data_IF_119499577886
#
_entry.id   IF_119499577886
#
_cell.length_a   1.000
_cell.length_b   1.000
_cell.length_c   1.000
_cell.angle_alpha   90.00
_cell.angle_beta   90.00
_cell.angle_gamma   90.00
#
_symmetry.space_group_name_H-M   'P 1'
#
loop_
_entity.id
_entity.type
_entity.pdbx_description
1 polymer ?
#
# COMPACT_ATOMS: atom_id res chain seq x y z
N UNK A 1 -32.30 -7.08 -59.07
CA UNK A 1 -33.49 -5.74 -58.35
C UNK A 1 -33.64 -6.00 -57.38
N UNK A 2 -33.12 -4.96 -56.26
CA UNK A 2 -32.34 -4.90 -56.07
C UNK A 2 -31.95 -5.16 -54.62
N UNK A 3 -31.86 -5.55 -53.43
CA UNK A 3 -30.37 -5.17 -52.79
C UNK A 3 -30.31 -3.81 -51.89
N UNK A 4 -30.30 -4.08 -50.52
CA UNK A 4 -29.37 -3.84 -49.93
C UNK A 4 -29.56 -2.24 -49.07
N UNK A 5 -28.75 -2.21 -47.65
CA UNK A 5 -28.66 -1.31 -46.97
C UNK A 5 -29.47 -0.12 -45.93
N UNK A 6 -29.41 -0.87 -44.64
CA UNK A 6 -28.96 0.00 -43.31
C UNK A 6 -29.20 1.07 -43.04
N UNK A 7 -29.60 1.31 -42.30
CA UNK A 7 -29.20 1.44 -40.41
C UNK A 7 -28.76 2.96 -40.46
N UNK A 8 -29.33 3.71 -40.07
CA UNK A 8 -28.78 5.68 -39.31
C UNK A 8 -30.37 5.28 -38.41
N UNK A 9 -30.64 5.79 -37.19
CA UNK A 9 -29.88 6.76 -36.50
C UNK A 9 -29.62 6.18 -35.01
N UNK A 10 -29.47 5.12 -34.71
CA UNK A 10 -28.58 5.06 -33.62
C UNK A 10 -27.84 6.41 -33.22
N UNK A 11 -27.69 7.57 -32.91
CA UNK A 11 -26.66 8.01 -32.36
C UNK A 11 -26.57 9.29 -31.44
N UNK A 12 -27.68 8.45 -30.37
CA UNK A 12 -27.33 9.77 -28.88
C UNK A 12 -27.12 9.31 -28.27
N UNK A 13 -25.78 8.24 -27.87
CA UNK A 13 -24.93 8.31 -26.93
C UNK A 13 -23.34 7.67 -27.50
N UNK A 14 -23.03 8.33 -28.27
CA UNK A 14 -21.62 8.75 -29.02
C UNK A 14 -20.83 9.96 -28.51
N UNK A 15 -21.44 11.52 -28.11
CA UNK A 15 -20.71 12.27 -27.48
C UNK A 15 -20.43 12.42 -25.83
N UNK A 16 -19.38 11.36 -26.10
CA UNK A 16 -18.97 12.13 -24.22
C UNK A 16 -19.03 13.35 -24.56
N UNK A 17 -19.11 14.63 -23.82
CA UNK A 17 -19.68 15.87 -23.95
C UNK A 17 -18.06 16.41 -24.11
N UNK A 18 -17.78 16.74 -25.02
CA UNK A 18 -16.15 16.89 -25.17
C UNK A 18 -15.94 17.97 -25.16
N UNK A 19 -16.54 19.33 -25.41
CA UNK A 19 -16.44 20.03 -24.52
C UNK A 19 -16.83 20.31 -23.08
N UNK A 20 -17.83 19.96 -22.20
CA UNK A 20 -17.65 19.57 -20.98
C UNK A 20 -16.21 18.63 -20.46
N UNK A 21 -16.19 17.80 -21.11
CA UNK A 21 -14.49 17.05 -20.50
C UNK A 21 -13.24 18.26 -20.87
N UNK A 22 -13.01 18.83 -22.12
CA UNK A 22 -12.32 20.29 -21.91
C UNK A 22 -12.43 21.39 -21.28
N UNK A 23 -13.63 21.78 -21.33
CA UNK A 23 -13.84 22.60 -20.00
C UNK A 23 -13.04 22.18 -18.72
N UNK A 24 -13.56 20.95 -18.12
CA UNK A 24 -12.83 20.33 -16.62
C UNK A 24 -11.39 20.28 -16.65
N UNK A 25 -11.07 19.69 -17.73
CA UNK A 25 -9.41 19.41 -18.14
C UNK A 25 -8.91 20.70 -18.01
N UNK A 26 -9.17 21.84 -18.91
CA UNK A 26 -8.44 23.34 -18.38
C UNK A 26 -8.98 23.64 -17.11
N UNK A 27 -9.82 23.51 -16.24
CA UNK A 27 -10.34 23.73 -15.11
C UNK A 27 -9.21 23.05 -14.13
N UNK A 28 -9.00 21.92 -14.32
CA UNK A 28 -8.37 21.15 -13.60
C UNK A 28 -6.61 21.12 -14.09
N UNK A 29 -6.03 21.94 -14.67
CA UNK A 29 -4.63 22.06 -15.43
C UNK A 29 -4.71 23.54 -15.24
N UNK A 30 -5.46 24.53 -14.67
CA UNK A 30 -5.16 26.07 -13.92
C UNK A 30 -5.62 25.62 -12.57
N UNK A 31 -5.86 24.95 -12.20
CA UNK A 31 -5.76 24.09 -10.27
C UNK A 31 -4.31 23.65 -10.36
N UNK A 32 -3.96 23.30 -11.76
CA UNK A 32 -2.46 22.12 -11.07
C UNK A 32 -1.52 23.42 -11.24
N UNK A 33 -1.54 24.41 -11.51
CA UNK A 33 -0.52 25.30 -12.56
C UNK A 33 -0.69 26.64 -11.06
N UNK A 34 -2.18 27.02 -10.07
CA UNK A 34 -1.99 27.74 -8.92
C UNK A 34 -1.36 27.12 -7.92
N UNK A 35 -1.29 25.83 -7.74
CA UNK A 35 -0.70 24.45 -6.63
C UNK A 35 0.79 24.49 -6.68
N UNK A 36 1.27 24.41 -8.12
CA UNK A 36 2.75 24.73 -8.51
C UNK A 36 3.04 26.19 -8.52
N UNK A 37 2.34 27.20 -8.39
CA UNK A 37 2.79 28.53 -7.96
C UNK A 37 2.90 28.38 -7.11
N UNK A 38 1.72 28.47 -5.72
CA UNK A 38 1.77 28.36 -4.33
C UNK A 38 3.06 27.69 -3.86
N UNK A 39 3.53 26.51 -4.19
CA UNK A 39 4.75 25.10 -4.10
C UNK A 39 6.08 26.05 -4.57
N UNK A 40 5.99 26.30 -5.20
CA UNK A 40 6.95 27.38 -6.28
C UNK A 40 7.39 28.42 -5.06
N UNK A 41 6.38 29.51 -4.86
CA UNK A 41 6.16 30.71 -3.48
C UNK A 41 7.02 30.12 -2.50
N UNK A 42 6.25 28.78 -2.00
CA UNK A 42 7.26 28.45 -0.65
C UNK A 42 8.61 28.21 -0.78
N UNK A 43 8.95 27.73 -1.77
CA UNK A 43 10.24 27.12 -2.00
C UNK A 43 11.56 28.28 -2.41
N UNK A 44 11.08 29.37 -2.73
CA UNK A 44 11.65 31.02 -2.96
C UNK A 44 11.90 31.47 -1.23
N UNK A 45 12.59 30.74 -0.46
CA UNK A 45 13.46 31.57 0.22
C UNK A 45 14.93 31.55 -0.26
N UNK A 46 15.66 32.04 -1.05
CA UNK A 46 16.50 32.26 -1.78
C UNK A 46 18.09 32.24 -1.12
N UNK A 47 17.82 32.65 0.16
CA UNK A 47 19.34 31.71 1.16
C UNK A 47 19.08 30.74 2.25
N UNK A 48 18.20 29.84 1.53
CA UNK A 48 17.80 28.80 2.48
C UNK A 48 18.78 27.56 1.58
N UNK A 49 19.65 26.50 2.52
CA UNK A 49 19.82 25.70 0.91
C UNK A 49 19.26 24.92 0.76
N UNK A 50 18.76 24.82 -0.45
CA UNK A 50 18.10 23.65 -1.31
C UNK A 50 18.15 22.23 -0.60
N UNK A 51 17.55 21.82 0.50
CA UNK A 51 17.71 20.90 1.45
C UNK A 51 17.19 19.21 0.26
N UNK A 52 17.48 18.62 -0.46
CA UNK A 52 17.76 18.13 -0.91
C UNK A 52 16.70 16.76 -0.51
N UNK A 53 16.87 17.11 0.87
CA UNK A 53 15.66 16.15 1.72
C UNK A 53 15.21 16.53 2.50
N UNK A 54 14.17 17.51 2.62
CA UNK A 54 13.21 18.40 4.13
C UNK A 54 12.67 17.53 4.30
N UNK A 55 12.83 16.22 4.47
CA UNK A 55 11.99 15.03 5.21
C UNK A 55 13.29 14.06 6.01
N UNK A 56 14.21 14.31 5.49
CA UNK A 56 15.27 13.99 6.35
C UNK A 56 15.68 12.39 6.12
N UNK A 57 14.91 11.69 4.88
CA UNK A 57 15.00 10.14 4.87
C UNK A 57 15.98 9.64 5.02
N UNK A 58 17.46 10.29 3.95
CA UNK A 58 18.86 9.55 4.29
C UNK A 58 19.23 9.13 5.27
N UNK A 59 19.22 10.44 6.21
CA UNK A 59 19.98 10.27 7.44
C UNK A 59 18.87 9.61 8.31
N UNK A 60 17.72 9.32 8.57
CA UNK A 60 16.11 8.05 8.76
C UNK A 60 17.03 6.61 8.31
N UNK A 61 17.31 6.62 7.05
CA UNK A 61 17.67 5.58 7.04
C UNK A 61 19.29 4.93 7.30
N UNK A 62 20.18 5.53 7.15
CA UNK A 62 21.44 5.37 8.10
C UNK A 62 20.99 5.01 9.34
N UNK A 63 20.56 5.97 10.04
CA UNK A 63 20.08 5.32 11.65
C UNK A 63 19.77 4.32 11.77
N UNK A 64 18.80 3.82 10.80
CA UNK A 64 18.01 2.44 11.01
C UNK A 64 19.44 1.47 10.59
N UNK A 65 20.11 1.79 9.12
CA UNK A 65 21.00 0.95 9.20
C UNK A 65 22.31 0.73 10.74
N UNK A 66 22.60 1.82 11.19
CA UNK A 66 24.00 1.86 12.54
C UNK A 66 22.51 0.86 13.24
N UNK A 67 21.53 1.26 13.60
CA UNK A 67 20.80 0.75 14.94
C UNK A 67 21.28 -0.61 14.02
N UNK A 68 20.55 -1.25 13.16
CA UNK A 68 20.65 -2.79 12.81
C UNK A 68 21.95 -3.03 12.96
N UNK A 69 23.02 -2.54 13.21
CA UNK A 69 24.58 -3.02 13.12
C UNK A 69 25.06 -2.86 14.51
N UNK A 70 24.62 -2.06 15.63
CA UNK A 70 24.64 -2.35 17.17
C UNK A 70 23.80 -3.21 17.59
N UNK A 71 22.59 -3.87 17.06
CA UNK A 71 22.07 -4.59 17.70
C UNK A 71 21.77 -5.84 16.69
N UNK A 72 22.74 -6.66 16.88
CA UNK A 72 22.41 -7.64 15.13
C UNK A 72 21.72 -8.83 15.53
N UNK A 73 21.82 -9.08 17.64
CA UNK A 73 20.77 -10.33 18.15
C UNK A 73 19.60 -9.89 18.21
N UNK A 74 19.17 -8.44 18.56
CA UNK A 74 17.61 -8.47 18.25
C UNK A 74 17.13 -8.50 16.42
N UNK A 75 17.71 -7.93 15.73
CA UNK A 75 17.36 -7.76 14.42
C UNK A 75 17.60 -9.72 13.76
N UNK A 76 18.51 -10.49 14.41
CA UNK A 76 18.75 -11.87 14.19
C UNK A 76 17.08 -12.69 14.75
N UNK A 77 16.92 -12.33 15.83
CA UNK A 77 15.88 -13.01 17.15
C UNK A 77 14.38 -12.31 16.07
N UNK A 78 14.11 -11.30 15.81
CA UNK A 78 13.32 -10.50 14.52
C UNK A 78 12.97 -11.31 13.57
N UNK A 79 14.00 -11.65 13.03
CA UNK A 79 14.08 -12.50 11.58
C UNK A 79 13.99 -13.59 12.07
N UNK A 80 14.40 -14.69 12.70
CA UNK A 80 14.13 -15.69 13.29
C UNK A 80 12.30 -16.19 13.49
N UNK A 81 11.85 -15.01 13.84
CA UNK A 81 10.44 -15.17 14.26
C UNK A 81 9.65 -14.95 12.73
N UNK A 82 10.00 -14.09 12.37
CA UNK A 82 9.33 -13.85 11.31
C UNK A 82 9.15 -15.37 10.22
N UNK A 83 10.65 -15.92 10.06
CA UNK A 83 10.51 -17.28 9.83
C UNK A 83 9.93 -18.15 10.27
N UNK A 84 9.93 -18.35 11.62
CA UNK A 84 9.06 -19.40 11.89
C UNK A 84 7.59 -18.84 11.47
N UNK A 85 7.03 -17.84 11.52
CA UNK A 85 5.18 -17.55 11.59
C UNK A 85 5.39 -17.53 9.78
N UNK A 86 6.47 -17.10 8.71
CA UNK A 86 5.95 -17.77 7.94
C UNK A 86 5.88 -19.57 7.64
N UNK A 87 6.68 -20.29 8.46
CA UNK A 87 6.91 -22.04 8.04
C UNK A 87 5.08 -22.10 8.78
N UNK A 88 4.85 -21.86 9.62
CA UNK A 88 3.51 -21.90 9.96
C UNK A 88 2.41 -21.45 9.21
N UNK A 89 2.83 -20.05 8.63
CA UNK A 89 1.70 -20.59 7.63
C UNK A 89 1.76 -20.84 6.69
N UNK A 90 2.86 -21.43 6.01
CA UNK A 90 2.48 -22.38 5.00
C UNK A 90 2.24 -23.33 5.39
N UNK A 91 2.12 -24.42 6.70
CA UNK A 91 2.22 -25.32 7.31
C UNK A 91 0.44 -25.46 7.20
N UNK A 92 0.44 -24.45 7.65
CA UNK A 92 -1.71 -24.29 7.58
C UNK A 92 -2.04 -24.13 6.67
N UNK A 93 -1.59 -23.22 5.33
CA UNK A 93 -1.89 -23.58 3.76
C UNK A 93 -2.12 -25.07 3.09
N UNK A 94 -0.81 -26.08 3.71
CA UNK A 94 -0.77 -26.98 3.17
C UNK A 94 -2.26 -28.49 3.95
N UNK A 95 -2.39 -27.85 5.43
CA UNK A 95 -3.33 -28.38 5.95
C UNK A 95 -4.96 -27.71 5.74
N UNK A 96 -4.92 -26.96 5.05
CA UNK A 96 -6.46 -26.69 4.50
C UNK A 96 -6.52 -27.11 3.04
N UNK A 97 -5.71 -27.36 2.52
CA UNK A 97 -5.41 -27.84 1.43
C UNK A 97 -5.73 -29.56 1.12
N UNK A 98 -6.09 -29.70 2.74
CA UNK A 98 -5.74 -31.26 3.07
C UNK A 98 -7.04 -31.34 3.26
N UNK A 99 -8.44 -30.13 3.56
CA UNK A 99 -9.16 -30.27 3.96
C UNK A 99 -9.42 -29.99 5.41
N UNK A 100 -8.66 -29.96 5.79
CA UNK A 100 -8.40 -29.53 7.62
C UNK A 100 -8.78 -28.16 7.59
N UNK A 101 -9.79 -28.08 8.64
CA UNK A 101 -10.10 -26.68 9.52
C UNK A 101 -9.03 -26.11 10.46
N UNK A 102 -8.73 -25.01 9.63
CA UNK A 102 -6.88 -24.69 10.37
C UNK A 102 -7.28 -22.97 10.55
N UNK A 103 -7.26 -22.36 12.00
CA UNK A 103 -7.23 -20.93 12.16
C UNK A 103 -6.64 -20.26 11.66
N UNK A 104 -6.63 -19.18 11.05
CA UNK A 104 -5.69 -18.44 10.84
C UNK A 104 -4.45 -17.80 12.15
N UNK A 105 -3.34 -17.71 11.59
CA UNK A 105 -2.22 -17.44 12.73
C UNK A 105 -2.69 -16.13 13.07
N UNK A 106 -3.14 -15.11 12.25
CA UNK A 106 -3.10 -13.98 12.45
C UNK A 106 -4.41 -13.03 11.94
N UNK A 107 -5.44 -12.07 12.90
CA UNK A 107 -6.06 -11.54 12.05
C UNK A 107 -6.15 -10.30 12.09
N UNK A 108 -6.59 -9.38 11.56
CA UNK A 108 -6.84 -8.22 11.01
C UNK A 108 -7.21 -7.33 11.89
N UNK A 109 -6.30 -6.23 12.92
CA UNK A 109 -6.50 -5.53 13.53
C UNK A 109 -7.99 -4.70 13.55
N UNK A 110 -9.22 -4.61 14.82
CA UNK A 110 -10.23 -3.97 14.72
C UNK A 110 -10.55 -3.06 14.38
N UNK A 111 -11.39 -2.84 12.75
CA UNK A 111 -11.46 -1.14 12.65
C UNK A 111 -10.80 -1.63 10.70
N UNK A 112 -9.34 -2.23 10.45
CA UNK A 112 -8.88 -2.61 9.15
C UNK A 112 -10.48 -2.96 8.47
N UNK A 113 -10.39 -2.04 7.50
CA UNK A 113 -11.48 -1.87 6.24
C UNK A 113 -11.21 -2.99 5.20
N UNK A 114 -9.77 -2.93 5.26
CA UNK A 114 -9.19 -3.65 3.74
C UNK A 114 -9.25 -5.10 3.66
N UNK A 115 -9.48 -6.16 4.77
CA UNK A 115 -10.05 -7.48 4.70
C UNK A 115 -11.13 -7.63 5.23
N UNK A 116 -11.97 -6.60 4.94
CA UNK A 116 -13.74 -6.70 5.26
C UNK A 116 -14.57 -7.34 3.95
N UNK A 117 -14.29 -7.43 3.20
CA UNK A 117 -14.46 -8.84 1.69
C UNK A 117 -14.93 -9.95 2.33
N UNK A 118 -15.68 -11.14 1.83
CA UNK A 118 -15.76 -12.57 2.12
C UNK A 118 -14.94 -13.38 1.41
N UNK A 119 -13.82 -12.06 0.19
CA UNK A 119 -13.12 -13.18 -0.80
C UNK A 119 -12.32 -13.28 -0.10
N UNK A 120 -11.75 -12.41 1.08
CA UNK A 120 -10.43 -12.73 1.35
C UNK A 120 -10.55 -14.49 2.29
N UNK A 121 -11.37 -14.40 2.76
CA UNK A 121 -11.21 -16.19 3.19
C UNK A 121 -11.21 -17.58 2.31
N UNK A 122 -10.74 -16.97 0.66
CA UNK A 122 -10.35 -17.68 0.05
C UNK A 122 -9.13 -18.16 0.19
N UNK A 123 -8.53 -19.29 0.09
CA UNK A 123 -7.32 -19.52 0.18
C UNK A 123 -5.95 -18.91 -0.04
N UNK A 124 -5.69 -18.87 -1.42
CA UNK A 124 -5.20 -17.62 -2.06
C UNK A 124 -4.87 -16.35 -1.58
N UNK A 125 -6.16 -16.06 -1.21
CA UNK A 125 -6.35 -14.62 -1.10
C UNK A 125 -6.02 -14.22 0.85
N UNK A 126 -6.38 -15.33 1.56
CA UNK A 126 -6.05 -15.25 2.98
C UNK A 126 -5.02 -15.86 3.12
N UNK A 127 -4.31 -16.70 2.81
CA UNK A 127 -2.48 -16.40 1.96
C UNK A 127 -1.59 -15.12 2.38
N UNK A 128 -2.64 -14.45 1.04
CA UNK A 128 -1.75 -13.18 1.12
C UNK A 128 -2.21 -12.21 2.15
N UNK A 129 -3.25 -12.43 2.64
CA UNK A 129 -3.84 -11.16 3.87
C UNK A 129 -2.96 -12.17 4.95
N UNK A 130 -2.56 -13.09 5.37
CA UNK A 130 -2.16 -13.50 6.80
C UNK A 130 -0.76 -13.11 6.29
N UNK A 131 0.30 -13.50 5.37
CA UNK A 131 1.59 -13.13 5.04
C UNK A 131 1.91 -11.44 5.30
N UNK A 132 0.60 -10.88 4.82
CA UNK A 132 0.84 -9.01 4.89
C UNK A 132 0.65 -9.07 6.74
N UNK A 133 -0.38 -9.27 7.10
CA UNK A 133 -0.60 -9.27 8.85
C UNK A 133 1.05 -9.59 9.57
N UNK A 134 1.49 -10.85 8.96
CA UNK A 134 2.38 -11.43 9.94
C UNK A 134 3.53 -9.85 9.30
N UNK A 135 3.93 -9.99 8.07
CA UNK A 135 4.80 -8.74 7.99
C UNK A 135 4.91 -7.17 8.66
N UNK A 136 3.98 -6.82 8.80
CA UNK A 136 3.11 -5.54 9.39
C UNK A 136 3.50 -5.94 10.53
N UNK A 137 2.91 -6.48 11.50
CA UNK A 137 3.15 -6.91 12.56
C UNK A 137 4.43 -7.06 13.40
N UNK A 138 5.37 -7.95 12.97
CA UNK A 138 6.77 -8.20 12.57
C UNK A 138 7.66 -6.47 12.60
N UNK A 139 7.10 -5.82 11.62
CA UNK A 139 7.98 -4.45 11.16
C UNK A 139 7.38 -3.92 12.62
N UNK A 140 6.54 -3.64 12.80
CA UNK A 140 5.92 -3.42 14.50
C UNK A 140 6.43 -3.55 15.22
N UNK A 141 6.28 -4.37 15.61
CA UNK A 141 7.50 -5.25 16.65
C UNK A 141 8.68 -4.93 16.76
N UNK A 142 9.78 -5.20 15.65
CA UNK A 142 11.01 -4.86 15.43
C UNK A 142 10.99 -3.40 16.16
N UNK A 143 9.96 -2.20 15.50
CA UNK A 143 10.37 -0.89 15.71
C UNK A 143 9.98 -0.46 17.18
N UNK A 144 9.31 -1.40 17.63
CA UNK A 144 9.36 -1.17 19.39
C UNK A 144 10.57 -1.37 20.26
N UNK A 145 10.87 -3.06 20.04
CA UNK A 145 11.99 -3.62 20.69
C UNK A 145 13.20 -2.53 20.40
N UNK A 146 13.41 -1.79 19.11
CA UNK A 146 14.74 -0.67 19.17
C UNK A 146 13.85 0.41 20.23
N UNK A 147 13.26 1.09 21.02
CA UNK A 147 12.59 1.48 21.67
C UNK A 147 13.63 2.19 22.50
N UNK A 148 14.02 3.53 22.60
CA UNK A 148 14.83 4.01 23.96
C UNK A 148 16.47 3.99 23.32
N UNK A 149 16.51 3.73 21.79
CA UNK A 149 18.02 3.41 21.43
C UNK A 149 17.91 4.59 20.34
N UNK A 150 17.47 5.56 19.98
CA UNK A 150 16.69 6.28 18.77
C UNK A 150 16.14 7.71 19.51
N UNK A 151 16.94 8.71 19.29
CA UNK A 151 16.14 10.26 19.88
C UNK A 151 14.69 9.96 19.44
N UNK A 152 13.83 10.30 20.13
CA UNK A 152 12.39 10.25 20.18
C UNK A 152 11.93 11.07 18.84
N UNK A 153 12.47 11.95 18.48
CA UNK A 153 12.01 12.68 16.63
C UNK A 153 12.77 11.37 16.05
N UNK A 154 13.65 11.02 15.79
CA UNK A 154 14.02 10.19 14.76
C UNK A 154 13.37 8.64 14.82
N UNK A 155 12.71 8.38 15.84
CA UNK A 155 12.05 7.07 16.00
C UNK A 155 10.77 7.34 15.22
N UNK A 156 10.05 8.84 15.87
CA UNK A 156 8.85 8.85 15.10
C UNK A 156 8.47 9.12 13.75
N UNK A 157 9.38 9.41 12.98
CA UNK A 157 9.74 9.41 11.72
C UNK A 157 9.91 8.07 11.21
N UNK A 158 11.08 7.43 11.77
CA UNK A 158 11.27 5.48 11.33
C UNK A 158 9.39 5.14 11.40
N UNK A 159 8.71 5.24 12.74
CA UNK A 159 7.75 4.95 12.39
C UNK A 159 6.59 4.91 11.79
N UNK A 160 6.73 6.26 11.45
CA UNK A 160 5.43 6.90 10.48
C UNK A 160 6.20 6.44 9.08
N UNK A 161 7.32 6.34 8.46
CA UNK A 161 7.49 5.93 7.12
C UNK A 161 7.53 4.67 7.01
N UNK A 162 8.21 3.69 8.19
CA UNK A 162 7.70 2.31 7.92
C UNK A 162 6.18 1.80 7.83
N UNK A 163 5.10 2.51 8.76
CA UNK A 163 3.84 2.64 8.47
C UNK A 163 3.85 2.62 7.33
N UNK A 164 3.59 3.91 6.23
CA UNK A 164 3.69 4.65 4.92
C UNK A 164 3.97 3.06 3.93
N UNK A 165 5.22 2.76 3.99
CA UNK A 165 5.58 1.89 3.58
C UNK A 165 4.85 0.45 3.57
N UNK A 166 4.73 -0.01 4.63
CA UNK A 166 3.68 -1.11 4.95
C UNK A 166 2.31 -1.47 4.04
N UNK A 167 1.99 -0.16 4.43
CA UNK A 167 0.52 0.10 3.89
C UNK A 167 0.44 0.23 2.53
N UNK A 168 1.44 0.81 1.79
CA UNK A 168 1.80 0.57 0.37
C UNK A 168 1.91 -0.72 -0.01
N UNK A 169 2.67 -1.65 0.61
CA UNK A 169 2.99 -3.03 0.15
C UNK A 169 1.31 -3.83 0.31
N UNK A 170 0.25 -3.44 1.27
CA UNK A 170 -1.03 -4.24 1.39
C UNK A 170 -1.68 -4.47 0.10
N UNK A 171 -1.20 -5.89 0.27
CA UNK A 171 -2.19 -6.36 -1.05
C UNK A 171 -3.47 -6.17 -1.77
N UNK A 172 -4.39 -5.22 -0.93
CA UNK A 172 -5.73 -4.72 -0.84
C UNK A 172 -4.98 -3.16 -2.07
N UNK A 173 -4.12 -3.13 -2.26
CA UNK A 173 -3.82 -1.57 -2.98
C UNK A 173 -3.60 -2.06 -4.29
N UNK A 174 -3.82 -3.49 -4.81
CA UNK A 174 -3.23 -3.78 -6.10
C UNK A 174 -4.41 -4.80 -6.35
N UNK A 175 -4.66 -4.18 -7.81
CA UNK A 175 -6.07 -4.50 -8.54
C UNK A 175 -6.07 -6.60 -8.37
N UNK A 176 -5.26 -7.06 -9.24
CA UNK A 176 -5.22 -8.45 -9.31
C UNK A 176 -5.24 -8.97 -8.13
N UNK A 177 -4.39 -8.49 -6.91
CA UNK A 177 -4.90 -9.39 -5.61
C UNK A 177 -6.03 -9.04 -4.42
N UNK A 178 -6.42 -7.72 -5.09
CA UNK A 178 -8.03 -7.83 -4.06
C UNK A 178 -9.34 -8.19 -5.10
N UNK A 179 -9.85 -8.97 -4.00
CA UNK A 179 -10.94 -10.61 -4.42
C UNK A 179 -12.10 -9.34 -4.87
N UNK A 180 -12.04 -8.52 -3.70
CA UNK A 180 -13.52 -7.42 -4.41
C UNK A 180 -13.35 -6.94 -5.65
N UNK A 181 -12.35 -5.94 -5.85
CA UNK A 181 -11.71 -5.43 -7.15
C UNK A 181 -11.61 -6.34 -8.38
N UNK A 182 -11.03 -7.74 -8.20
CA UNK A 182 -10.98 -8.74 -8.99
C UNK A 182 -12.85 -8.99 -9.70
N UNK A 183 -13.36 -9.24 -8.89
CA UNK A 183 -15.03 -9.34 -8.78
C UNK A 183 -15.39 -8.38 -9.62
N UNK A 184 -15.30 -7.30 -9.35
CA UNK A 184 -15.70 -6.26 -10.07
C UNK A 184 -15.32 -6.11 -11.29
N UNK A 185 -14.43 -6.60 -11.67
CA UNK A 185 -13.55 -6.33 -13.05
C UNK A 185 -14.44 -7.45 -14.34
N UNK A 186 -14.07 -8.65 -13.43
CA UNK A 186 -14.72 -9.63 -13.91
C UNK A 186 -16.43 -9.66 -13.98
N UNK A 187 -17.17 -9.09 -13.79
CA UNK A 187 -18.55 -9.09 -13.90
C UNK A 187 -19.05 -7.71 -15.26
N UNK A 188 -17.68 -7.11 -15.32
CA UNK A 188 -18.26 -6.27 -16.43
C UNK A 188 -17.73 -6.60 -17.93
#
# INVERSE_FOLDING_TARGET
MGDQKANNSSNDMGMLNTVKLANNMAQAQAHLQRIQADLAAFHMDPEGPVQMDPLNLGDTFKTFVTLMQEHPHEIANAQYQLFSQYQELCQNMMARMNGEQVEPLITPERGDRRFKDEGWNHDIFDFMKQAYLITAKWADATLKDIDGKLPVRDKRKVEFYAKQFMDALAPSNFMLTNPQVLREFMAT
#
